data_IF_814672777527
#
_entry.id   IF_814672777527
#
_cell.length_a   1.000
_cell.length_b   1.000
_cell.length_c   1.000
_cell.angle_alpha   90.00
_cell.angle_beta   90.00
_cell.angle_gamma   90.00
#
_symmetry.space_group_name_H-M   'P 1'
#
loop_
_entity.id
_entity.type
_entity.pdbx_description
1 polymer ?
#
# COMPACT_ATOMS: atom_id res chain seq x y z
N UNK A 1 8.22 -11.23 12.16
CA UNK A 1 9.06 -10.56 12.32
C UNK A 1 10.03 -10.85 13.92
N UNK A 2 9.54 -10.28 14.65
CA UNK A 2 10.58 -10.48 16.23
C UNK A 2 10.74 -12.10 16.15
N UNK A 3 9.46 -12.93 15.83
CA UNK A 3 9.86 -14.27 15.68
C UNK A 3 10.60 -15.46 14.60
N UNK A 4 11.03 -14.28 13.61
CA UNK A 4 11.89 -14.48 12.16
C UNK A 4 13.60 -14.99 13.02
N UNK A 5 14.00 -15.91 11.91
CA UNK A 5 15.13 -16.32 11.81
C UNK A 5 16.65 -15.51 12.15
N UNK A 6 16.09 -14.43 12.10
CA UNK A 6 16.74 -13.28 12.03
C UNK A 6 17.25 -12.47 13.75
N UNK A 7 16.00 -12.34 14.34
CA UNK A 7 15.82 -12.06 15.87
C UNK A 7 15.59 -13.09 17.02
N UNK A 8 14.23 -14.18 16.92
CA UNK A 8 14.25 -14.97 17.44
C UNK A 8 14.38 -16.48 17.45
N UNK A 9 14.84 -16.77 16.35
CA UNK A 9 15.40 -17.85 15.68
C UNK A 9 13.86 -18.71 15.82
N UNK A 10 12.78 -18.54 16.15
CA UNK A 10 11.72 -19.52 16.41
C UNK A 10 11.40 -20.75 15.01
N UNK A 11 11.49 -19.32 13.99
CA UNK A 11 11.00 -19.87 13.22
C UNK A 11 12.14 -19.84 11.88
N UNK A 12 12.23 -21.48 11.03
CA UNK A 12 13.07 -21.39 10.17
C UNK A 12 12.89 -21.14 8.99
N UNK A 13 13.68 -20.71 8.35
CA UNK A 13 13.86 -20.08 6.76
C UNK A 13 13.11 -20.98 6.07
N UNK A 14 13.37 -22.40 5.96
CA UNK A 14 12.18 -23.25 4.96
C UNK A 14 10.60 -22.84 5.18
N UNK A 15 9.84 -22.57 6.55
CA UNK A 15 8.87 -22.51 7.06
C UNK A 15 8.42 -20.58 6.53
N UNK A 16 9.47 -20.05 6.11
CA UNK A 16 9.49 -18.70 5.78
C UNK A 16 8.69 -18.13 4.31
N UNK A 17 10.07 -19.34 3.97
CA UNK A 17 9.49 -19.32 2.24
C UNK A 17 8.20 -20.05 1.82
N UNK A 18 7.92 -21.15 2.45
CA UNK A 18 6.68 -21.95 2.35
C UNK A 18 5.59 -21.17 2.73
N UNK A 19 5.88 -19.97 4.01
CA UNK A 19 4.43 -19.54 4.33
C UNK A 19 4.50 -17.92 3.02
N UNK A 20 5.58 -17.89 2.19
CA UNK A 20 5.78 -16.86 1.28
C UNK A 20 4.67 -17.08 0.16
N UNK A 21 4.82 -19.11 -0.31
CA UNK A 21 4.48 -19.23 -1.69
C UNK A 21 3.06 -19.44 -1.20
N UNK A 22 2.49 -20.31 -0.18
CA UNK A 22 0.89 -19.63 0.43
C UNK A 22 0.45 -18.59 0.19
N UNK A 23 1.01 -17.38 0.59
CA UNK A 23 0.27 -15.76 0.44
C UNK A 23 0.16 -16.09 -0.49
N UNK A 24 1.03 -16.05 -1.70
CA UNK A 24 1.13 -15.78 -3.42
C UNK A 24 -0.28 -16.72 -3.57
N UNK A 25 -0.31 -18.19 -3.18
CA UNK A 25 -1.52 -18.84 -3.96
C UNK A 25 -2.91 -18.34 -3.09
N UNK A 26 -2.33 -17.77 -1.92
CA UNK A 26 -3.97 -17.24 -1.31
C UNK A 26 -4.49 -16.04 -1.69
N UNK A 27 -3.53 -15.37 -2.24
CA UNK A 27 -3.73 -13.91 -2.95
C UNK A 27 -4.56 -13.75 -4.59
N UNK A 28 -4.09 -15.30 -5.41
CA UNK A 28 -4.66 -15.36 -6.27
C UNK A 28 -6.76 -15.61 -6.83
N UNK A 29 -7.22 -15.93 -6.02
CA UNK A 29 -8.64 -15.93 -5.63
C UNK A 29 -9.00 -14.79 -6.18
N UNK A 30 -8.55 -13.31 -4.86
CA UNK A 30 -8.82 -12.34 -4.65
C UNK A 30 -8.46 -11.82 -5.81
N UNK A 31 -7.21 -11.99 -6.60
CA UNK A 31 -7.05 -11.05 -7.81
C UNK A 31 -8.38 -11.30 -8.68
N UNK A 32 -8.56 -12.51 -8.74
CA UNK A 32 -9.42 -12.77 -9.74
C UNK A 32 -10.60 -12.39 -9.79
N UNK A 33 -10.95 -12.32 -8.30
CA UNK A 33 -12.51 -11.36 -7.94
C UNK A 33 -12.42 -10.05 -8.11
N UNK A 34 -11.13 -9.55 -7.85
CA UNK A 34 -11.27 -8.33 -8.21
C UNK A 34 -10.89 -7.51 -9.77
N UNK A 35 -10.63 -8.62 -10.56
CA UNK A 35 -10.53 -8.70 -12.13
C UNK A 35 -11.99 -8.62 -12.52
N UNK A 36 -12.79 -9.38 -12.39
CA UNK A 36 -14.32 -9.09 -12.17
C UNK A 36 -14.50 -8.42 -11.79
N UNK A 37 -14.68 -7.71 -10.69
CA UNK A 37 -15.66 -6.61 -10.21
C UNK A 37 -14.86 -5.12 -11.21
N UNK A 38 -13.51 -4.88 -11.58
CA UNK A 38 -12.94 -3.84 -12.36
C UNK A 38 -13.97 -3.86 -13.65
N UNK A 39 -13.92 -5.57 -13.96
CA UNK A 39 -15.18 -5.47 -15.28
C UNK A 39 -16.40 -5.64 -15.24
N UNK A 40 -16.73 -5.39 -14.53
CA UNK A 40 -18.39 -4.97 -14.22
C UNK A 40 -18.26 -3.62 -13.65
N UNK A 41 -17.64 -2.76 -13.59
CA UNK A 41 -17.74 -1.13 -12.97
C UNK A 41 -16.88 -0.49 -13.93
N UNK A 42 -17.17 -1.02 -15.10
CA UNK A 42 -16.26 0.06 -16.39
C UNK A 42 -16.79 1.15 -16.90
N UNK A 43 -17.81 0.90 -16.53
CA UNK A 43 -19.14 2.37 -17.08
C UNK A 43 -19.12 3.33 -15.90
N UNK A 44 -18.99 2.99 -14.91
CA UNK A 44 -18.49 3.70 -13.38
C UNK A 44 -17.20 4.06 -13.63
N UNK A 45 -16.43 3.69 -13.85
CA UNK A 45 -14.70 4.21 -14.15
C UNK A 45 -14.46 5.05 -15.17
N UNK A 46 -15.29 4.90 -16.28
CA UNK A 46 -15.14 5.83 -17.10
C UNK A 46 -15.83 6.94 -17.46
N UNK A 47 -17.51 6.85 -16.38
CA UNK A 47 -18.43 7.93 -15.53
C UNK A 47 -17.52 9.09 -14.79
N UNK A 48 -16.93 8.60 -13.91
CA UNK A 48 -16.08 9.26 -13.37
C UNK A 48 -14.93 9.69 -13.36
N UNK A 49 -14.40 9.63 -15.08
CA UNK A 49 -13.39 11.16 -15.41
C UNK A 49 -12.28 11.02 -14.76
N UNK A 50 -11.91 12.35 -15.39
CA UNK A 50 -10.30 12.70 -14.87
C UNK A 50 -10.37 12.53 -13.24
N UNK A 51 -11.58 12.50 -12.65
CA UNK A 51 -11.14 12.18 -10.78
C UNK A 51 -10.55 10.79 -10.55
N UNK A 52 -10.99 9.71 -11.18
CA UNK A 52 -9.78 8.33 -10.89
C UNK A 52 -8.90 8.41 -11.45
N UNK A 53 -7.93 9.85 -12.64
CA UNK A 53 -6.86 9.57 -12.47
C UNK A 53 -6.32 10.29 -11.66
N UNK A 54 -6.97 11.25 -11.16
CA UNK A 54 -5.95 11.84 -9.88
C UNK A 54 -6.15 11.19 -8.68
N UNK A 55 -6.71 10.07 -8.30
CA UNK A 55 -7.10 9.42 -7.42
C UNK A 55 -5.93 8.64 -7.31
N UNK A 56 -5.57 7.82 -8.54
CA UNK A 56 -4.50 7.03 -8.54
C UNK A 56 -3.27 7.81 -9.00
N UNK A 57 -2.66 9.00 -8.96
CA UNK A 57 -1.24 9.54 -8.73
C UNK A 57 -0.80 9.91 -7.12
N UNK A 58 -2.15 10.09 -6.25
CA UNK A 58 -1.87 10.29 -5.19
C UNK A 58 -1.00 9.29 -4.60
N UNK A 59 -1.45 8.14 -4.61
CA UNK A 59 -0.60 7.27 -4.34
C UNK A 59 1.31 6.96 -4.53
N UNK A 60 1.22 7.85 -6.38
CA UNK A 60 2.67 7.91 -6.44
C UNK A 60 3.61 8.87 -5.79
N UNK A 61 2.95 9.87 -5.25
CA UNK A 61 3.51 10.57 -4.89
C UNK A 61 4.32 10.38 -3.49
N UNK A 62 3.75 9.24 -2.56
CA UNK A 62 4.61 8.34 -1.44
C UNK A 62 5.75 7.79 -1.86
N UNK A 63 6.46 7.95 -2.91
CA UNK A 63 7.61 7.08 -3.47
C UNK A 63 8.58 8.15 -2.79
N UNK A 64 8.99 9.48 -3.47
CA UNK A 64 9.54 10.59 -3.41
C UNK A 64 9.84 10.81 -1.69
N UNK A 65 9.23 10.04 -0.99
CA UNK A 65 8.80 10.42 0.57
C UNK A 65 9.42 9.00 0.92
N UNK A 66 8.82 8.41 0.94
CA UNK A 66 9.37 6.75 1.15
C UNK A 66 10.60 6.44 1.10
N UNK A 67 10.98 6.22 -0.23
CA UNK A 67 11.89 5.91 -0.65
C UNK A 67 13.65 6.07 -0.09
N UNK A 68 13.68 7.60 -0.24
CA UNK A 68 14.64 8.52 0.54
C UNK A 68 14.91 7.97 2.26
N UNK A 69 13.64 7.85 3.00
CA UNK A 69 13.47 7.37 4.39
C UNK A 69 14.46 5.51 4.59
N UNK A 70 13.37 5.43 3.72
CA UNK A 70 13.65 3.57 3.87
C UNK A 70 15.17 3.61 3.38
N UNK A 71 16.29 4.24 2.68
CA UNK A 71 17.03 4.12 2.49
C UNK A 71 18.10 4.24 3.89
N UNK A 72 17.32 5.47 3.77
CA UNK A 72 18.60 5.69 5.32
C UNK A 72 18.13 5.65 6.37
N UNK A 73 17.45 4.46 6.97
CA UNK A 73 16.72 3.60 7.25
C UNK A 73 17.54 2.39 7.54
N UNK A 74 18.39 2.51 6.79
CA UNK A 74 19.62 1.60 6.08
C UNK A 74 18.79 -0.01 5.25
N UNK A 75 17.66 0.38 4.82
CA UNK A 75 16.97 -0.63 3.76
C UNK A 75 17.89 -1.02 2.47
N UNK A 76 18.10 -2.29 2.35
CA UNK A 76 18.37 -2.38 0.59
C UNK A 76 17.45 -2.13 -0.36
N UNK A 77 17.38 -3.64 -1.24
CA UNK A 77 16.45 -3.62 -2.38
C UNK A 77 14.95 -3.71 -1.46
N UNK A 78 15.21 -4.07 -0.35
CA UNK A 78 13.62 -4.23 0.20
C UNK A 78 13.01 -3.03 0.11
N UNK A 79 13.89 -1.95 0.24
CA UNK A 79 12.70 -0.55 0.36
C UNK A 79 12.35 -0.39 -1.11
N UNK A 80 12.41 -0.87 -2.17
CA UNK A 80 11.99 -0.98 -3.89
C UNK A 80 10.55 -1.37 -3.40
N UNK A 81 10.56 -2.67 -2.66
CA UNK A 81 9.55 -3.09 -2.90
C UNK A 81 8.24 -2.62 -1.58
N UNK A 82 8.99 -1.83 -0.88
CA UNK A 82 8.10 -1.40 0.42
C UNK A 82 7.53 0.04 0.34
N UNK A 83 8.00 1.29 -0.85
CA UNK A 83 8.24 2.22 -0.42
C UNK A 83 7.03 2.84 -1.40
N UNK A 84 5.96 1.85 -2.60
CA UNK A 84 4.95 1.79 -3.12
C UNK A 84 4.12 1.34 -2.60
N UNK A 85 2.29 1.62 -2.47
CA UNK A 85 1.95 0.92 -2.63
C UNK A 85 0.35 1.19 -2.70
N UNK A 86 -0.46 1.12 -3.73
CA UNK A 86 -1.42 1.09 -4.07
C UNK A 86 -2.75 0.45 -3.23
N UNK A 87 -3.40 -0.46 -3.70
CA UNK A 87 -3.68 -1.19 -2.93
C UNK A 87 -2.36 -2.75 -2.42
N UNK A 88 -2.86 -2.96 -1.24
CA UNK A 88 -1.98 -3.88 -0.93
C UNK A 88 -1.62 -5.09 -1.35
N UNK A 89 -2.88 -5.71 -1.76
CA UNK A 89 -2.70 -6.91 -2.71
C UNK A 89 -2.58 -7.22 -3.80
N UNK A 90 -3.09 -5.97 -4.84
CA UNK A 90 -2.16 -5.57 -5.99
C UNK A 90 -0.73 -5.60 -5.98
N UNK A 91 -0.51 -4.93 -5.47
CA UNK A 91 1.60 -4.34 -5.07
C UNK A 91 1.86 -6.14 -4.54
N UNK A 92 1.72 -6.40 -3.65
CA UNK A 92 2.20 -7.79 -3.44
C UNK A 92 2.21 -8.64 -4.48
N UNK A 93 1.14 -9.03 -4.99
CA UNK A 93 1.06 -9.38 -6.62
C UNK A 93 1.89 -9.24 -7.24
N UNK A 94 1.71 -7.86 -7.62
CA UNK A 94 2.83 -7.47 -8.93
C UNK A 94 4.08 -7.56 -8.69
N UNK A 95 4.80 -7.32 -7.51
CA UNK A 95 5.84 -7.47 -6.86
C UNK A 95 6.56 -9.10 -7.33
N UNK A 96 5.96 -9.72 -6.91
CA UNK A 96 5.95 -11.52 -6.47
C UNK A 96 5.95 -11.84 -7.94
N UNK A 97 5.45 -11.01 -8.99
CA UNK A 97 5.36 -11.63 -10.43
C UNK A 97 6.75 -10.85 -11.49
N UNK A 98 6.70 -9.29 -10.76
CA UNK A 98 7.82 -8.61 -11.25
C UNK A 98 9.61 -9.58 -10.74
N UNK A 99 9.92 -10.08 -9.47
CA UNK A 99 10.88 -9.79 -9.13
C UNK A 99 11.11 -11.31 -8.57
N UNK A 100 10.03 -11.85 -8.48
CA UNK A 100 9.67 -13.17 -7.55
C UNK A 100 9.31 -13.12 -6.04
N UNK A 101 9.10 -14.30 -5.64
CA UNK A 101 8.29 -14.17 -4.19
C UNK A 101 9.32 -14.10 -3.09
N UNK A 102 11.02 -14.98 -3.22
CA UNK A 102 11.84 -15.08 -2.61
C UNK A 102 12.74 -13.58 -2.90
N UNK A 103 12.37 -12.53 -3.67
CA UNK A 103 13.23 -11.79 -3.43
C UNK A 103 13.27 -10.50 -2.59
N UNK A 104 14.33 -9.92 -2.43
CA UNK A 104 14.23 -8.96 -1.38
C UNK A 104 13.30 -7.43 -1.74
N UNK A 105 12.87 -7.10 -2.78
CA UNK A 105 11.46 -6.52 -3.02
C UNK A 105 10.19 -7.27 -2.50
N UNK A 106 10.34 -8.33 -2.56
CA UNK A 106 8.64 -9.26 -2.26
C UNK A 106 9.04 -9.25 -0.79
N UNK A 107 9.75 -9.48 0.05
CA UNK A 107 10.25 -9.47 1.65
C UNK A 107 9.88 -7.90 2.46
N UNK A 108 10.28 -6.48 1.08
CA UNK A 108 9.75 -5.51 1.98
C UNK A 108 8.16 -5.07 1.46
N UNK A 109 8.00 -5.90 0.46
CA UNK A 109 6.14 -5.39 0.19
C UNK A 109 6.05 -6.32 1.24
N UNK A 110 5.56 -7.58 1.75
CA UNK A 110 5.04 -8.28 2.77
C UNK A 110 5.29 -7.90 3.98
N UNK A 111 6.59 -7.16 4.38
CA UNK A 111 6.67 -6.31 5.61
C UNK A 111 5.46 -5.47 5.45
N UNK A 112 5.62 -4.60 4.63
CA UNK A 112 4.89 -3.27 4.57
C UNK A 112 2.87 -3.52 4.42
N UNK A 113 3.10 -5.10 4.41
CA UNK A 113 1.68 -5.47 4.10
C UNK A 113 1.66 -5.92 5.36
N UNK A 114 2.26 -6.41 5.62
CA UNK A 114 1.39 -6.93 7.47
C UNK A 114 1.74 -6.15 8.78
N UNK A 115 3.19 -5.03 8.74
CA UNK A 115 3.39 -4.11 9.40
C UNK A 115 2.19 -2.99 9.27
N UNK A 116 2.39 -2.17 7.95
CA UNK A 116 1.24 -1.38 7.31
C UNK A 116 -0.43 -1.47 7.87
N UNK A 117 -0.58 -2.98 7.41
CA UNK A 117 -2.16 -3.36 7.47
C UNK A 117 -2.68 -3.06 9.09
N UNK A 118 -1.48 -3.55 9.98
CA UNK A 118 -1.85 -3.35 11.80
C UNK A 118 -2.29 -1.54 12.15
N UNK A 119 -0.96 -1.15 11.79
CA UNK A 119 -0.24 -0.05 12.32
C UNK A 119 -1.57 1.27 11.47
N UNK A 120 -1.49 1.09 10.02
CA UNK A 120 -2.12 1.69 9.01
C UNK A 120 -3.67 1.76 9.69
N UNK A 121 -4.50 0.70 9.74
CA UNK A 121 -5.59 0.76 10.27
C UNK A 121 -5.82 1.77 11.48
N UNK A 122 -5.52 1.76 12.57
CA UNK A 122 -5.30 2.81 13.86
C UNK A 122 -5.32 3.85 13.24
N UNK A 123 -3.95 4.28 12.23
CA UNK A 123 -3.76 5.55 11.92
C UNK A 123 -4.67 6.13 10.86
N UNK A 124 -5.27 5.46 10.11
CA UNK A 124 -5.95 6.02 8.98
C UNK A 124 -7.34 6.62 9.66
N UNK A 125 -7.75 5.60 10.94
CA UNK A 125 -9.02 5.86 11.51
C UNK A 125 -8.87 7.19 12.25
N UNK A 126 -7.74 7.64 12.84
CA UNK A 126 -7.57 8.70 13.67
C UNK A 126 -7.52 9.80 12.23
N UNK A 127 -6.83 9.52 11.69
CA UNK A 127 -6.51 10.52 10.82
C UNK A 127 -7.91 11.09 10.41
N UNK A 128 -8.83 10.55 9.77
CA UNK A 128 -9.97 10.50 9.16
C UNK A 128 -11.05 11.50 10.27
N UNK A 129 -10.97 10.91 11.29
CA UNK A 129 -11.35 11.97 12.56
C UNK A 129 -10.91 13.22 12.57
N UNK A 130 -9.60 13.13 12.71
CA UNK A 130 -8.35 14.83 12.65
C UNK A 130 -9.22 15.63 11.71
N UNK A 131 -9.47 14.87 10.28
CA UNK A 131 -9.59 15.77 9.14
C UNK A 131 -10.91 15.96 8.94
N UNK A 132 -11.83 15.09 9.32
CA UNK A 132 -13.37 15.61 9.73
C UNK A 132 -13.69 16.62 10.95
N UNK A 133 -13.38 16.60 11.56
CA UNK A 133 -12.85 18.06 13.22
C UNK A 133 -12.54 19.39 12.20
N UNK A 134 -11.48 19.10 11.06
CA UNK A 134 -11.71 20.66 10.32
C UNK A 134 -12.32 21.28 10.01
N UNK A 135 -13.73 20.56 9.38
CA UNK A 135 -14.63 21.05 8.61
C UNK A 135 -14.48 21.46 6.88
N UNK A 136 -13.08 21.25 6.58
CA UNK A 136 -12.11 21.61 5.16
C UNK A 136 -13.43 21.39 4.03
N UNK A 137 -13.31 19.80 4.55
CA UNK A 137 -13.98 18.89 3.38
C UNK A 137 -15.37 17.78 3.30
N UNK A 138 -15.80 17.73 2.54
CA UNK A 138 -17.28 17.75 2.16
C UNK A 138 -16.57 16.61 2.85
N UNK A 139 -18.30 15.52 3.71
CA UNK A 139 -18.05 14.03 3.89
C UNK A 139 -18.00 13.26 2.87
N UNK A 140 -18.27 13.51 1.83
CA UNK A 140 -18.56 12.16 0.84
C UNK A 140 -17.27 12.25 -0.50
N UNK A 141 -16.70 13.43 -0.02
CA UNK A 141 -15.63 13.77 -0.56
C UNK A 141 -14.41 13.14 0.42
N UNK A 142 -14.66 13.20 1.73
CA UNK A 142 -13.39 12.56 3.04
C UNK A 142 -14.12 11.12 2.44
N UNK A 143 -15.42 10.45 2.37
CA UNK A 143 -15.42 9.21 1.82
C UNK A 143 -14.69 8.35 0.52
N UNK A 144 -14.57 8.99 -0.44
CA UNK A 144 -13.93 8.41 -1.90
C UNK A 144 -12.62 8.55 -1.39
N UNK A 145 -12.13 9.47 -0.44
CA UNK A 145 -10.43 9.51 -0.40
C UNK A 145 -10.20 8.60 0.53
N UNK A 146 -10.83 7.73 1.53
CA UNK A 146 -10.56 6.61 2.34
C UNK A 146 -10.77 5.80 1.64
N UNK A 147 -11.01 5.33 0.74
CA UNK A 147 -10.63 4.29 -0.56
C UNK A 147 -9.18 4.21 -1.29
N UNK A 148 -8.07 5.01 -0.70
CA UNK A 148 -6.61 5.24 -1.36
C UNK A 148 -6.25 4.16 -0.99
N UNK A 149 -6.78 3.52 0.58
CA UNK A 149 -5.88 2.28 0.88
C UNK A 149 -6.18 0.99 0.44
N UNK A 150 -5.51 -0.12 1.29
CA UNK A 150 -6.24 -1.08 1.56
C UNK A 150 -7.54 -1.64 1.85
N UNK A 151 -8.41 -2.09 1.73
CA UNK A 151 -9.68 -2.24 2.36
C UNK A 151 -9.53 -2.43 3.49
N UNK A 152 -8.87 -2.57 4.71
CA UNK A 152 -8.93 -3.12 5.91
C UNK A 152 -9.16 -1.18 6.66
N UNK A 153 -8.10 -0.54 5.95
CA UNK A 153 -8.08 0.98 6.03
C UNK A 153 -9.21 1.74 5.81
N UNK A 154 -9.45 1.54 4.59
CA UNK A 154 -10.42 1.67 4.16
C UNK A 154 -12.29 1.94 5.15
N UNK A 155 -12.12 0.46 5.62
CA UNK A 155 -13.08 0.20 6.08
C UNK A 155 -12.67 1.00 8.33
N UNK A 156 -11.47 1.17 8.32
CA UNK A 156 -11.51 1.77 9.45
C UNK A 156 -12.06 3.60 9.82
N UNK A 157 -11.48 3.88 8.59
CA UNK A 157 -11.23 4.98 8.18
C UNK A 157 -12.87 5.61 7.44
N UNK A 158 -13.23 4.88 7.09
CA UNK A 158 -15.03 5.35 6.37
C UNK A 158 -15.88 4.78 7.96
N UNK A 159 -16.05 4.49 8.73
CA UNK A 159 -16.12 3.67 9.57
C UNK A 159 -16.00 4.96 10.68
N UNK A 160 -14.55 5.68 11.02
CA UNK A 160 -14.67 6.78 11.76
C UNK A 160 -15.37 7.92 11.05
N UNK A 161 -15.48 7.98 9.79
CA UNK A 161 -16.30 9.16 8.90
C UNK A 161 -18.10 9.27 9.73
N UNK A 162 -17.95 7.76 9.23
CA UNK A 162 -19.86 7.42 9.71
C UNK A 162 -20.12 8.03 10.70
N UNK A 163 -19.47 7.92 11.82
CA UNK A 163 -19.71 8.10 13.28
C UNK A 163 -19.78 9.34 13.17
N UNK A 164 -19.20 10.41 12.62
CA UNK A 164 -19.26 11.94 12.66
C UNK A 164 -20.49 12.31 11.66
N UNK A 165 -20.39 11.73 10.47
CA UNK A 165 -21.78 12.38 9.91
C UNK A 165 -22.73 11.48 9.55
N UNK A 166 -23.42 11.11 10.69
CA UNK A 166 -24.37 9.70 10.47
C UNK A 166 -25.35 10.68 9.39
N UNK A 167 -25.56 11.12 8.86
CA UNK A 167 -26.66 11.54 7.75
C UNK A 167 -26.19 11.34 6.45
N UNK A 168 -24.80 11.38 6.72
CA UNK A 168 -24.15 10.99 5.02
C UNK A 168 -23.28 9.55 5.21
N UNK A 169 -23.50 8.26 6.15
CA UNK A 169 -23.32 7.56 6.58
C UNK A 169 -23.31 6.28 5.32
N UNK A 170 -24.01 6.53 4.61
CA UNK A 170 -24.63 5.27 3.18
C UNK A 170 -23.58 5.82 2.24
N UNK A 171 -23.80 7.35 1.85
CA UNK A 171 -22.84 7.95 0.79
C UNK A 171 -21.08 7.52 0.84
N UNK A 172 -21.06 7.88 1.96
CA UNK A 172 -19.58 7.47 2.68
C UNK A 172 -19.10 6.33 2.37
N UNK A 173 -19.63 5.19 3.32
CA UNK A 173 -19.32 3.93 2.54
C UNK A 173 -19.61 3.58 1.26
N UNK A 174 -20.82 3.84 0.53
CA UNK A 174 -20.36 3.82 -1.19
C UNK A 174 -19.05 4.32 -2.18
N UNK A 175 -18.99 5.56 -1.53
CA UNK A 175 -18.14 6.32 -2.29
C UNK A 175 -16.65 5.58 -1.98
N UNK A 176 -16.38 5.54 -0.30
CA UNK A 176 -15.26 5.01 -0.10
C UNK A 176 -14.85 3.49 -0.88
N UNK A 177 -15.70 2.79 -1.09
CA UNK A 177 -15.76 1.52 -1.95
C UNK A 177 -15.45 1.47 -3.16
N UNK A 178 -16.29 2.51 -4.06
CA UNK A 178 -15.79 3.30 -5.20
C UNK A 178 -14.62 3.51 -5.38
N UNK A 179 -14.11 4.33 -4.41
CA UNK A 179 -12.83 5.03 -4.31
C UNK A 179 -11.73 3.68 -4.33
N UNK A 180 -12.00 2.81 -3.24
CA UNK A 180 -11.46 1.78 -3.23
C UNK A 180 -11.03 0.64 -5.10
N UNK A 181 -11.93 0.15 -5.17
CA UNK A 181 -11.84 -0.47 -6.43
C UNK A 181 -11.42 0.41 -7.76
N UNK A 182 -11.16 1.27 -7.73
CA UNK A 182 -10.96 2.78 -8.93
C UNK A 182 -9.44 2.73 -8.29
N UNK A 183 -8.79 2.82 -7.10
CA UNK A 183 -7.63 2.45 -7.05
C UNK A 183 -6.80 1.48 -7.76
N UNK A 184 -7.93 0.61 -7.16
CA UNK A 184 -6.98 -1.42 -7.37
C UNK A 184 -6.93 -1.05 -8.52
N UNK A 185 -7.92 -0.95 -9.67
CA UNK A 185 -7.96 -1.07 -11.29
C UNK A 185 -6.52 -0.38 -11.88
N UNK A 186 -6.69 1.43 -11.42
CA UNK A 186 -5.85 2.09 -12.35
C UNK A 186 -4.38 1.87 -11.72
N UNK A 187 -4.61 1.67 -10.08
CA UNK A 187 -3.22 1.31 -9.29
C UNK A 187 -2.08 0.40 -9.90
N UNK A 188 -2.80 -0.61 -10.78
CA UNK A 188 -2.02 -1.48 -11.03
C UNK A 188 -1.21 -1.16 -12.11
N UNK A 189 -2.22 -0.65 -13.23
CA UNK A 189 -1.10 -0.17 -14.52
C UNK A 189 -0.40 0.93 -14.26
N UNK A 190 -0.34 1.81 -13.35
CA UNK A 190 0.44 2.85 -12.81
C UNK A 190 1.17 2.34 -12.13
N UNK A 191 1.31 1.44 -11.46
CA UNK A 191 2.10 0.63 -11.07
C UNK A 191 3.02 -0.32 -11.33
N UNK A 192 2.53 -0.78 -12.84
CA UNK A 192 3.48 -1.62 -13.81
C UNK A 192 4.18 -0.94 -14.38
N UNK A 193 3.67 0.41 -14.83
CA UNK A 193 4.02 0.72 -16.21
C UNK A 193 5.29 2.21 -15.55
N UNK A 194 4.84 2.76 -14.39
CA UNK A 194 5.68 3.84 -13.84
C UNK A 194 6.39 4.14 -12.65
N UNK A 195 5.22 3.62 -11.53
CA UNK A 195 6.10 3.29 -10.03
C UNK A 195 6.78 2.57 -9.64
N UNK A 196 6.96 1.25 -10.31
CA UNK A 196 7.78 0.32 -10.27
C UNK A 196 9.74 0.43 -11.21
N UNK A 197 9.41 1.25 -12.01
CA UNK A 197 10.51 1.75 -13.11
C UNK A 197 11.14 2.94 -12.75
N UNK A 198 10.15 3.45 -11.97
CA UNK A 198 10.59 5.13 -11.38
C UNK A 198 11.44 4.88 -9.94
N UNK A 199 10.82 3.95 -9.38
CA UNK A 199 11.35 2.81 -7.97
C UNK A 199 12.58 2.54 -8.28
N UNK A 200 12.80 1.90 -8.90
CA UNK A 200 14.32 1.17 -9.26
C UNK A 200 14.73 2.28 -9.62
N UNK A 201 15.05 2.89 -10.64
CA UNK A 201 15.99 4.66 -10.91
C UNK A 201 16.09 5.22 -10.06
N UNK A 202 14.99 5.55 -9.06
CA UNK A 202 15.30 6.57 -7.91
C UNK A 202 16.09 5.88 -6.63
N UNK A 203 16.03 4.51 -6.82
CA UNK A 203 16.57 3.81 -6.07
C UNK A 203 18.21 4.00 -6.33
N UNK A 204 18.22 3.46 -7.51
CA UNK A 204 19.76 3.29 -7.98
C UNK A 204 20.75 4.80 -8.01
N UNK A 205 19.83 5.68 -7.95
CA UNK A 205 20.33 7.23 -7.82
C UNK A 205 20.60 7.43 -6.12
N UNK A 206 19.74 7.11 -5.75
CA UNK A 206 19.70 7.15 -3.87
C UNK A 206 20.73 6.73 -3.27
N UNK A 207 20.35 5.24 -3.34
CA UNK A 207 21.26 4.51 -2.55
C UNK A 207 22.84 4.24 -2.41
N UNK A 208 23.31 4.98 -3.46
CA UNK A 208 24.97 5.16 -3.99
C UNK A 208 25.06 6.37 -2.72
N UNK A 209 24.47 7.32 -2.48
CA UNK A 209 24.62 8.91 -2.00
C UNK A 209 24.22 8.74 -0.51
N UNK A 210 22.97 8.17 -0.51
CA UNK A 210 21.97 8.11 1.23
C UNK A 210 22.68 6.75 1.89
N UNK A 211 23.04 5.51 1.50
CA UNK A 211 23.04 3.94 1.88
C UNK A 211 24.37 4.47 2.73
N UNK A 212 25.24 5.15 2.75
CA UNK A 212 26.33 5.36 3.53
C UNK A 212 26.16 5.78 4.72
N UNK A 213 25.45 6.80 5.04
CA UNK A 213 24.31 7.55 6.25
C UNK A 213 23.47 6.25 7.14
N UNK A 214 22.77 5.19 6.06
CA UNK A 214 22.37 4.13 6.87
C UNK A 214 23.20 3.29 7.71
N UNK A 215 24.51 2.89 7.07
CA UNK A 215 25.45 1.34 7.29
C UNK A 215 26.05 2.37 8.41
N UNK A 216 26.42 3.87 8.85
CA UNK A 216 26.89 4.17 9.64
C UNK A 216 26.29 4.09 11.35
N UNK A 217 24.98 4.16 10.84
CA UNK A 217 24.02 4.26 11.88
C UNK A 217 23.68 2.97 12.74
N UNK A 218 24.06 1.62 12.20
CA UNK A 218 24.29 0.18 12.53
C UNK A 218 24.87 -0.04 12.60
N UNK A 219 26.01 0.49 12.42
CA UNK A 219 27.43 -0.49 13.24
C UNK A 219 27.95 0.23 14.53
N UNK A 220 27.08 1.60 14.57
CA UNK A 220 27.60 1.80 15.75
C UNK A 220 26.64 1.61 16.98
N UNK A 221 25.83 0.91 16.91
CA UNK A 221 24.38 -0.09 17.70
C UNK A 221 25.17 -1.24 18.14
N UNK A 222 25.82 -1.93 17.31
CA UNK A 222 26.97 -3.21 17.79
C UNK A 222 27.91 -3.15 18.55
#
# INVERSE_FOLDING_TARGET
>A
MVSGPQVLKIVENKHVKAASKLVVVGIAPFIVKLGITAGANIETILSAGPAVLLHGFGNFFGIFLALPVAILLGMKREAVGACFSINREYHMALINNIYGADSAEARGSLSIYIVGGMVGTIYFGILASAVAMTGLFHPEAMGLASGVGAGIMMASSSASLCAMYPDFAESIKTLASVGETMAGITGIYINMFIAIPLCDKLYQILEPKLGHFGRKKKAGKE
#
